data_IF_413126501357
#
_entry.id   IF_413126501357
#
_cell.length_a   1.000
_cell.length_b   1.000
_cell.length_c   1.000
_cell.angle_alpha   90.00
_cell.angle_beta   90.00
_cell.angle_gamma   90.00
#
_symmetry.space_group_name_H-M   'P 1'
#
loop_
_entity.id
_entity.type
_entity.pdbx_description
1 polymer ?
#
# COMPACT_ATOMS: atom_id res chain seq x y z
N UNK A 1 19.05 3.92 -53.35
CA UNK A 1 19.13 3.98 -51.59
C UNK A 1 17.24 4.84 -51.67
N UNK A 2 16.66 3.21 -51.46
CA UNK A 2 15.19 3.48 -51.27
C UNK A 2 15.17 4.13 -49.39
N UNK A 3 14.05 4.75 -49.57
CA UNK A 3 13.77 5.95 -48.14
C UNK A 3 13.21 4.65 -47.26
N UNK A 4 13.77 4.21 -46.36
CA UNK A 4 12.93 3.69 -45.54
C UNK A 4 12.63 4.48 -44.60
N UNK A 5 10.87 4.30 -44.54
CA UNK A 5 9.80 5.13 -43.89
C UNK A 5 10.14 4.60 -42.71
N UNK A 6 10.51 5.43 -41.69
CA UNK A 6 10.70 5.30 -39.82
C UNK A 6 9.42 4.94 -40.14
N UNK A 7 8.56 3.86 -39.94
CA UNK A 7 7.33 3.65 -38.89
C UNK A 7 7.59 3.99 -37.36
N UNK A 8 6.89 5.48 -37.60
CA UNK A 8 6.71 5.78 -35.85
C UNK A 8 5.81 4.81 -35.76
N UNK A 9 5.53 4.37 -35.12
CA UNK A 9 4.72 3.34 -34.64
C UNK A 9 3.58 4.81 -33.48
N UNK A 10 2.58 4.55 -34.11
CA UNK A 10 1.31 5.78 -33.31
C UNK A 10 1.44 5.41 -31.96
N UNK A 11 1.78 6.52 -31.13
CA UNK A 11 1.25 6.04 -29.37
C UNK A 11 0.30 5.89 -29.68
N UNK A 12 -0.23 4.88 -29.85
CA UNK A 12 -1.86 4.46 -29.61
C UNK A 12 -2.23 4.44 -28.00
N UNK A 13 -2.32 5.74 -27.88
CA UNK A 13 -3.07 5.40 -26.12
C UNK A 13 -4.68 5.36 -26.30
N UNK A 14 -4.84 4.12 -26.73
CA UNK A 14 -6.38 3.44 -26.17
C UNK A 14 -6.95 3.46 -25.11
N UNK A 15 -8.48 3.90 -25.09
CA UNK A 15 -8.99 4.75 -24.00
C UNK A 15 -9.26 2.83 -23.96
N UNK A 16 -9.29 2.52 -22.37
CA UNK A 16 -9.67 1.18 -22.26
C UNK A 16 -11.14 1.74 -21.62
N UNK A 17 -12.07 0.54 -22.35
CA UNK A 17 -13.07 0.94 -22.09
C UNK A 17 -13.55 0.16 -20.59
N UNK A 18 -14.44 0.99 -19.76
CA UNK A 18 -14.76 0.40 -18.18
C UNK A 18 -15.67 -1.16 -17.90
N UNK A 19 -15.65 -1.90 -19.08
CA UNK A 19 -15.85 -3.15 -19.57
C UNK A 19 -14.91 -4.08 -19.92
N UNK A 20 -13.98 -3.41 -20.12
CA UNK A 20 -12.60 -4.26 -20.21
C UNK A 20 -11.75 -3.94 -19.31
N UNK A 21 -11.90 -3.29 -17.76
CA UNK A 21 -11.27 -3.27 -16.82
C UNK A 21 -11.61 -4.21 -15.83
N UNK A 22 -10.63 -5.31 -15.24
CA UNK A 22 -10.77 -6.43 -14.39
C UNK A 22 -10.19 -6.05 -13.38
N UNK A 23 -10.82 -5.51 -12.07
CA UNK A 23 -10.22 -4.99 -11.08
C UNK A 23 -9.59 -6.40 -10.34
N UNK A 24 -9.84 -7.25 -10.66
CA UNK A 24 -9.51 -8.80 -9.53
C UNK A 24 -7.80 -8.63 -9.35
N UNK A 25 -6.80 -8.56 -10.11
CA UNK A 25 -5.85 -8.59 -10.10
C UNK A 25 -5.55 -7.04 -9.12
N UNK A 26 -5.76 -5.86 -9.19
CA UNK A 26 -5.82 -4.64 -8.26
C UNK A 26 -6.48 -4.90 -6.65
N UNK A 27 -7.60 -5.88 -6.74
CA UNK A 27 -7.85 -6.13 -5.30
C UNK A 27 -7.41 -7.40 -4.49
N UNK A 28 -6.23 -8.18 -5.31
CA UNK A 28 -5.56 -9.14 -4.62
C UNK A 28 -4.68 -8.65 -4.10
N UNK A 29 -3.73 -7.17 -4.93
CA UNK A 29 -2.32 -6.72 -4.52
C UNK A 29 -2.87 -5.01 -3.26
N UNK A 30 -3.98 -4.95 -3.29
CA UNK A 30 -4.63 -4.17 -2.10
C UNK A 30 -4.50 -5.51 -1.17
N UNK A 31 -5.48 -6.53 -1.06
CA UNK A 31 -5.70 -7.51 -0.23
C UNK A 31 -4.09 -7.90 0.47
N UNK A 32 -3.13 -8.56 -0.51
CA UNK A 32 -2.01 -9.07 0.13
C UNK A 32 -1.22 -7.84 0.83
N UNK A 33 -1.24 -6.73 0.71
CA UNK A 33 -0.52 -5.27 1.04
C UNK A 33 -1.28 -4.99 2.33
N UNK A 34 -2.54 -5.24 2.64
CA UNK A 34 -3.43 -4.95 4.19
C UNK A 34 -3.21 -6.23 4.56
N UNK A 35 -2.67 -7.34 4.21
CA UNK A 35 -2.49 -8.66 5.06
C UNK A 35 -1.22 -8.44 5.56
N UNK A 36 -0.03 -8.01 4.95
CA UNK A 36 0.98 -7.51 5.57
C UNK A 36 0.95 -6.57 6.83
N UNK A 37 0.43 -5.14 6.35
CA UNK A 37 0.05 -4.27 7.28
C UNK A 37 -0.24 -4.72 8.38
N UNK A 38 -1.58 -5.79 8.56
CA UNK A 38 -2.44 -6.04 10.20
C UNK A 38 -1.40 -7.62 10.58
N UNK A 39 -0.81 -8.14 9.74
CA UNK A 39 0.40 -8.81 10.41
C UNK A 39 1.73 -8.30 11.33
N UNK A 40 2.00 -7.18 10.54
CA UNK A 40 3.57 -6.31 11.54
C UNK A 40 2.57 -5.35 12.03
N UNK A 41 1.55 -5.15 12.17
CA UNK A 41 0.35 -3.91 13.34
C UNK A 41 0.52 -5.20 14.70
N UNK A 42 0.02 -6.75 14.43
CA UNK A 42 0.02 -7.44 14.97
C UNK A 42 1.17 -7.43 15.59
N UNK A 43 2.38 -7.92 14.85
CA UNK A 43 3.94 -7.94 15.20
C UNK A 43 4.50 -7.11 16.25
N UNK A 44 3.96 -5.73 16.16
CA UNK A 44 4.56 -4.51 16.77
C UNK A 44 3.99 -4.33 17.92
N UNK A 45 2.40 -4.67 18.01
CA UNK A 45 1.77 -5.22 19.17
C UNK A 45 2.43 -6.58 20.31
N UNK A 46 2.59 -7.23 19.77
CA UNK A 46 3.21 -8.90 20.48
C UNK A 46 4.80 -7.65 21.26
N UNK A 47 5.56 -7.18 20.46
CA UNK A 47 6.86 -6.84 20.35
C UNK A 47 6.50 -5.83 21.27
N UNK A 48 5.61 -4.89 21.90
CA UNK A 48 5.46 -4.13 22.30
C UNK A 48 5.11 -4.28 24.20
N UNK A 49 4.01 -5.35 23.53
CA UNK A 49 3.03 -5.51 25.08
C UNK A 49 3.30 -6.83 25.86
N UNK A 50 4.08 -7.96 25.21
CA UNK A 50 4.68 -8.85 25.67
C UNK A 50 6.09 -8.93 25.66
N UNK A 51 6.01 -8.49 27.51
CA UNK A 51 6.96 -8.48 28.15
C UNK A 51 8.15 -7.46 29.05
N UNK A 52 7.29 -6.07 28.26
CA UNK A 52 7.73 -4.80 29.63
C UNK A 52 6.85 -3.54 29.14
N UNK A 53 6.47 -3.28 30.74
CA UNK A 53 5.70 -2.69 30.59
C UNK A 53 5.33 -1.15 30.22
N UNK A 54 4.32 -0.30 30.28
CA UNK A 54 3.39 0.68 28.91
C UNK A 54 4.90 1.61 28.50
N UNK A 55 5.49 1.82 27.32
CA UNK A 55 6.29 2.30 27.33
C UNK A 55 6.34 4.00 26.44
N UNK A 56 5.20 4.17 25.30
CA UNK A 56 5.21 5.01 24.86
C UNK A 56 4.01 6.05 24.53
N UNK A 57 2.81 5.44 24.70
CA UNK A 57 1.44 6.22 24.74
C UNK A 57 0.76 6.39 25.78
N UNK A 58 1.23 5.54 26.77
CA UNK A 58 1.01 6.00 28.39
C UNK A 58 1.39 7.10 29.17
N UNK A 59 2.76 7.11 28.98
CA UNK A 59 3.39 8.31 29.82
C UNK A 59 3.22 9.73 29.06
N UNK A 60 3.23 10.01 27.67
CA UNK A 60 2.61 10.97 26.99
C UNK A 60 1.10 11.70 27.61
N UNK A 61 0.19 10.89 27.49
CA UNK A 61 -1.11 11.45 27.74
C UNK A 61 -1.27 11.67 29.05
N UNK A 62 -0.61 11.08 30.06
CA UNK A 62 -0.68 10.97 31.59
C UNK A 62 0.20 12.55 32.14
N UNK A 63 1.08 13.28 31.16
CA UNK A 63 1.74 14.22 31.43
C UNK A 63 0.75 15.50 30.88
N UNK A 64 0.32 15.44 30.06
CA UNK A 64 -0.53 16.62 29.51
C UNK A 64 -1.98 16.35 29.93
N UNK A 65 -2.38 15.52 30.74
CA UNK A 65 -3.47 15.87 31.48
C UNK A 65 -3.82 16.33 33.54
N UNK A 66 -2.36 16.46 33.57
CA UNK A 66 -2.43 16.93 35.39
C UNK A 66 -1.45 17.89 35.25
N UNK A 67 -1.51 19.07 34.14
CA UNK A 67 -1.30 20.52 34.35
C UNK A 67 -2.22 21.90 34.05
#
# INVERSE_FOLDING_TARGET
>A
MSPRTEQREPDQVRELGHDEYDPIGTAILIGIYFLILVLLWIFMYFVEFLGNGPTVVGALLTVVGLA
#
